data_IF_641715354474
#
_entry.id   IF_641715354474
#
_cell.length_a   1.000
_cell.length_b   1.000
_cell.length_c   1.000
_cell.angle_alpha   90.00
_cell.angle_beta   90.00
_cell.angle_gamma   90.00
#
_symmetry.space_group_name_H-M   'P 1'
#
loop_
_entity.id
_entity.type
_entity.pdbx_description
1 polymer ?
#
# COMPACT_ATOMS: atom_id res chain seq x y z
N UNK A 1 16.24 0.43 3.06
CA UNK A 1 16.06 0.78 1.44
C UNK A 1 14.36 1.30 1.44
N UNK A 2 14.49 2.76 0.84
CA UNK A 2 12.95 2.77 0.69
C UNK A 2 12.04 2.72 -0.37
N UNK A 3 11.16 1.70 -0.13
CA UNK A 3 10.82 1.23 -0.93
C UNK A 3 9.18 1.67 -1.78
N UNK A 4 9.54 3.19 -1.86
CA UNK A 4 8.82 3.94 -2.37
C UNK A 4 8.02 4.18 -1.30
N UNK A 5 7.91 4.12 0.02
CA UNK A 5 7.27 4.55 0.70
C UNK A 5 7.28 6.29 1.49
N UNK A 6 8.02 7.21 1.34
CA UNK A 6 8.06 8.57 1.65
C UNK A 6 7.50 9.31 0.33
N UNK A 7 7.56 8.78 -0.94
CA UNK A 7 7.20 9.03 -1.74
C UNK A 7 5.56 8.67 -2.49
N UNK A 8 5.15 7.51 -1.83
CA UNK A 8 3.86 7.12 -1.46
C UNK A 8 2.70 8.39 -0.20
N UNK A 9 3.79 8.39 0.81
CA UNK A 9 3.50 9.32 2.03
C UNK A 9 3.10 10.57 1.57
N UNK A 10 3.99 11.29 0.56
CA UNK A 10 4.10 12.34 0.22
C UNK A 10 3.26 12.54 -0.43
N UNK A 11 2.49 11.68 -1.32
CA UNK A 11 1.16 11.59 -2.35
C UNK A 11 -0.02 11.68 -1.53
N UNK A 12 0.27 10.82 -0.08
CA UNK A 12 -1.36 11.17 0.34
C UNK A 12 -1.21 11.92 1.32
N UNK A 13 -0.28 12.54 1.42
CA UNK A 13 -0.51 14.03 2.14
C UNK A 13 -0.71 15.09 1.40
N UNK A 14 -0.47 15.08 0.19
CA UNK A 14 -0.81 16.52 -0.52
C UNK A 14 -2.64 15.80 -1.42
N UNK A 15 -3.17 15.16 -0.38
CA UNK A 15 -4.63 14.62 -0.72
C UNK A 15 -4.73 14.28 -2.22
N UNK A 16 -3.80 13.63 -2.96
CA UNK A 16 -3.88 13.30 -4.06
C UNK A 16 -4.15 11.71 -4.28
N UNK A 17 -4.30 11.32 -3.14
CA UNK A 17 -4.95 9.80 -3.28
C UNK A 17 -5.18 9.73 -1.43
N UNK A 18 -6.10 8.27 -1.13
CA UNK A 18 -6.43 7.84 0.31
C UNK A 18 -5.46 6.95 0.33
N UNK A 19 -4.55 7.53 1.55
CA UNK A 19 -3.97 6.64 2.49
C UNK A 19 -4.78 4.96 2.71
N UNK A 20 -4.90 4.11 2.87
CA UNK A 20 -5.15 2.86 3.83
C UNK A 20 -4.96 2.74 5.03
N UNK A 21 -6.14 2.72 5.43
CA UNK A 21 -6.21 2.49 7.46
C UNK A 21 -6.93 0.83 7.36
N UNK A 22 -6.39 0.01 8.10
CA UNK A 22 -6.77 -1.08 8.20
C UNK A 22 -7.76 -1.79 8.93
N UNK A 23 -7.54 -0.44 9.92
CA UNK A 23 -8.44 -0.35 11.19
C UNK A 23 -9.44 -0.12 10.93
N UNK A 24 -10.02 0.93 10.19
CA UNK A 24 -11.59 1.40 9.51
C UNK A 24 -11.90 0.05 8.78
N UNK A 25 -12.79 -0.97 8.79
CA UNK A 25 -13.52 -1.64 8.31
C UNK A 25 -14.77 -0.95 7.80
N UNK A 26 -15.01 -1.30 6.24
CA UNK A 26 -16.31 -1.07 5.96
C UNK A 26 -16.41 -1.90 5.42
N UNK A 27 -17.05 -2.91 6.05
CA UNK A 27 -17.64 -4.19 5.11
C UNK A 27 -18.56 -3.61 4.00
N UNK A 28 -18.86 -4.53 3.03
CA UNK A 28 -19.47 -4.65 1.74
C UNK A 28 -19.37 -3.60 0.69
N UNK A 29 -18.40 -2.90 0.61
CA UNK A 29 -18.06 -1.40 -0.57
C UNK A 29 -17.65 -2.26 -1.85
N UNK A 30 -18.04 -1.53 -2.67
CA UNK A 30 -17.86 -1.75 -4.13
C UNK A 30 -16.76 -1.85 -4.40
N UNK A 31 -16.33 -2.77 -5.19
CA UNK A 31 -14.75 -2.53 -5.71
C UNK A 31 -14.16 -1.58 -5.91
N UNK A 32 -15.19 -0.32 -7.12
CA UNK A 32 -14.74 0.75 -7.02
C UNK A 32 -14.02 1.66 -6.09
N UNK A 33 -14.37 1.19 -4.94
CA UNK A 33 -13.49 2.26 -3.73
C UNK A 33 -12.24 1.93 -3.59
N UNK A 34 -11.30 1.08 -4.16
CA UNK A 34 -10.43 0.48 -4.69
C UNK A 34 -9.44 1.48 -5.06
N UNK A 35 -10.45 2.45 -5.72
CA UNK A 35 -9.36 3.29 -6.75
C UNK A 35 -8.80 4.05 -5.94
N UNK A 36 -8.05 5.23 -6.28
CA UNK A 36 -7.34 6.39 -5.44
C UNK A 36 -6.59 5.78 -3.94
N UNK A 37 -6.65 4.18 -3.98
CA UNK A 37 -6.30 3.78 -2.73
C UNK A 37 -4.68 3.77 -2.48
N UNK A 38 -4.34 4.47 -1.66
CA UNK A 38 -2.58 4.08 -1.78
C UNK A 38 -2.33 3.40 -0.35
N UNK A 39 -1.56 1.89 -0.37
CA UNK A 39 -1.56 1.13 0.64
C UNK A 39 0.01 0.15 0.04
N UNK A 40 0.80 -1.14 0.55
CA UNK A 40 1.99 -1.16 0.93
C UNK A 40 1.48 -2.82 0.20
N UNK A 41 2.07 -3.43 -0.49
CA UNK A 41 1.66 -5.16 -0.53
C UNK A 41 3.01 -5.89 -0.90
N UNK A 42 2.83 -7.21 -0.62
CA UNK A 42 3.62 -8.07 -0.69
C UNK A 42 3.17 -8.95 -1.98
N UNK A 43 3.84 -8.89 -3.02
CA UNK A 43 3.38 -9.50 -4.42
C UNK A 43 4.39 -10.44 -4.92
N UNK A 44 3.96 -11.60 -5.09
CA UNK A 44 4.70 -12.71 -6.03
C UNK A 44 4.64 -12.35 -7.44
N UNK A 45 6.03 -12.40 -7.62
CA UNK A 45 6.33 -12.60 -9.49
C UNK A 45 6.14 -13.66 -10.05
N UNK A 46 5.59 -13.91 -11.53
CA UNK A 46 5.56 -15.23 -12.12
C UNK A 46 6.21 -16.25 -11.54
N UNK A 47 7.79 -15.75 -10.97
CA UNK A 47 8.82 -16.93 -10.66
C UNK A 47 8.51 -17.29 -8.88
N UNK A 48 7.18 -16.99 -8.32
CA UNK A 48 7.74 -17.08 -7.11
C UNK A 48 8.23 -15.90 -6.11
N UNK A 49 8.60 -15.27 -6.70
CA UNK A 49 9.58 -14.53 -6.00
C UNK A 49 8.99 -13.59 -5.39
N UNK A 50 9.25 -12.91 -4.02
CA UNK A 50 8.51 -12.16 -3.62
C UNK A 50 9.18 -10.51 -3.35
N UNK A 51 8.25 -9.25 -3.16
CA UNK A 51 8.44 -8.29 -3.37
C UNK A 51 7.65 -7.34 -2.73
N UNK A 52 8.54 -6.39 -1.88
CA UNK A 52 7.21 -5.47 -0.95
C UNK A 52 6.97 -3.94 -2.11
N UNK A 53 5.43 -3.94 -2.53
CA UNK A 53 5.62 -2.33 -3.25
C UNK A 53 4.89 -1.66 -2.40
N UNK A 54 4.74 0.01 -2.77
CA UNK A 54 3.78 0.85 -2.16
C UNK A 54 3.40 1.20 -3.43
N UNK A 55 1.96 1.14 -3.67
CA UNK A 55 1.15 1.30 -4.46
C UNK A 55 -0.52 2.04 -4.60
N UNK A 56 -0.84 2.86 -5.80
CA UNK A 56 -1.68 3.51 -5.44
C UNK A 56 -2.55 2.42 -6.78
N UNK A 57 -4.00 2.37 -6.32
CA UNK A 57 -4.60 2.17 -7.35
C UNK A 57 -5.79 2.95 -8.21
N UNK A 58 -5.47 3.07 -9.68
CA UNK A 58 -5.58 3.48 -10.75
C UNK A 58 -6.90 3.30 -11.45
N UNK A 59 -6.94 1.72 -11.72
CA UNK A 59 -7.96 1.25 -12.34
C UNK A 59 -8.12 -0.62 -11.85
N UNK A 60 -9.43 -0.87 -12.37
CA UNK A 60 -9.79 -2.32 -11.77
C UNK A 60 -9.99 -2.57 -13.93
N UNK A 61 -9.27 -3.83 -13.73
CA UNK A 61 -9.81 -4.77 -15.20
C UNK A 61 -10.13 -6.18 -15.21
N UNK A 62 -11.49 -6.19 -16.14
CA UNK A 62 -11.68 -7.86 -15.58
C UNK A 62 -12.91 -7.54 -15.83
N UNK A 63 -13.99 -8.29 -15.69
CA UNK A 63 -15.30 -8.54 -15.14
C UNK A 63 -15.87 -10.19 -15.06
N UNK A 64 -15.82 -10.82 -14.04
CA UNK A 64 -15.05 -9.86 -12.70
C UNK A 64 -13.89 -9.39 -12.39
N UNK A 65 -12.68 -8.60 -11.74
CA UNK A 65 -12.43 -7.88 -11.79
C UNK A 65 -10.85 -8.77 -11.40
N UNK A 66 -10.08 -8.81 -11.80
CA UNK A 66 -8.81 -10.13 -11.83
C UNK A 66 -7.52 -9.59 -11.97
N UNK A 67 -7.39 -8.21 -12.45
CA UNK A 67 -6.29 -7.17 -12.30
C UNK A 67 -6.78 -5.91 -11.94
N UNK A 68 -5.67 -5.22 -10.82
CA UNK A 68 -5.84 -3.84 -11.32
C UNK A 68 -3.95 -2.95 -11.47
N UNK A 69 -4.64 -2.07 -12.16
CA UNK A 69 -3.45 -1.00 -12.29
C UNK A 69 -3.33 -0.09 -11.56
N UNK A 70 -1.82 0.01 -11.58
CA UNK A 70 -1.37 0.88 -10.39
C UNK A 70 -0.31 1.96 -10.46
N UNK A 71 -0.27 2.84 -10.28
CA UNK A 71 1.00 3.61 -10.24
C UNK A 71 1.94 3.19 -9.00
N UNK A 72 3.24 2.47 -9.54
CA UNK A 72 3.80 1.65 -8.46
C UNK A 72 5.05 3.09 -7.97
N UNK A 73 4.98 3.19 -6.47
CA UNK A 73 5.87 4.08 -6.41
C UNK A 73 7.36 4.14 -6.21
N UNK A 74 7.90 2.52 -5.87
CA UNK A 74 9.25 2.14 -6.23
C UNK A 74 9.63 2.03 -7.60
N UNK A 75 8.63 2.20 -8.55
CA UNK A 75 9.35 2.12 -10.37
C UNK A 75 9.21 3.71 -10.50
N UNK A 76 8.35 4.69 -9.90
CA UNK A 76 7.57 5.65 -10.50
C UNK A 76 7.31 5.33 -11.94
N UNK A 77 6.60 4.34 -12.21
CA UNK A 77 5.87 3.95 -13.69
C UNK A 77 4.01 3.50 -13.23
N UNK A 78 3.62 3.43 -14.32
CA UNK A 78 1.90 2.02 -14.26
C UNK A 78 2.93 0.58 -14.49
N UNK A 79 2.03 -0.13 -13.56
CA UNK A 79 2.06 -1.50 -13.64
C UNK A 79 0.57 -1.94 -13.13
N UNK A 80 0.73 -3.04 -13.90
CA UNK A 80 -0.37 -4.05 -13.29
C UNK A 80 -0.43 -5.07 -12.57
N UNK A 81 -0.97 -5.56 -11.64
CA UNK A 81 -0.75 -6.41 -10.82
C UNK A 81 -2.10 -7.32 -10.91
N UNK A 82 -1.55 -8.64 -10.36
CA UNK A 82 -3.23 -9.68 -9.89
C UNK A 82 -3.37 -9.86 -8.92
N UNK A 83 -4.84 -9.78 -8.63
CA UNK A 83 -5.47 -9.86 -6.93
C UNK A 83 -4.99 -11.55 -6.46
N UNK A 84 -4.92 -12.44 -7.49
CA UNK A 84 -4.17 -13.49 -7.10
C UNK A 84 -2.95 -13.57 -6.19
N UNK A 85 -2.09 -12.42 -6.56
CA UNK A 85 -0.68 -13.21 -6.35
C UNK A 85 -0.06 -11.70 -5.40
N UNK A 86 -1.17 -11.35 -4.86
CA UNK A 86 -1.02 -10.20 -3.65
C UNK A 86 -1.44 -10.95 -2.17
N UNK A 87 -0.28 -11.00 -1.64
CA UNK A 87 -0.06 -12.11 -0.21
C UNK A 87 -0.47 -11.31 0.94
N UNK A 88 0.05 -9.83 0.99
CA UNK A 88 -0.38 -9.35 2.13
C UNK A 88 -0.36 -7.89 1.65
N UNK A 89 -1.60 -7.53 2.61
CA UNK A 89 -1.82 -5.42 2.11
C UNK A 89 -1.64 -5.44 3.41
N UNK A 90 -0.86 -3.89 3.94
CA UNK A 90 -0.06 -3.64 4.73
C UNK A 90 -0.32 -1.82 4.75
N UNK A 91 -0.99 -1.22 5.92
CA UNK A 91 -1.07 0.05 5.92
C UNK A 91 0.70 1.19 6.75
N UNK A 92 -0.02 2.36 6.55
CA UNK A 92 0.84 3.20 7.25
C UNK A 92 1.41 3.39 8.28
N UNK A 93 0.64 2.21 8.89
CA UNK A 93 0.61 2.08 10.79
C UNK A 93 1.59 0.76 10.86
N UNK A 94 1.99 0.13 9.61
CA UNK A 94 2.70 -0.82 9.38
C UNK A 94 1.42 -2.39 10.12
N UNK A 95 0.09 -1.93 10.23
CA UNK A 95 -1.12 -3.19 9.89
C UNK A 95 -0.85 -4.04 8.85
N UNK A 96 -0.80 -5.57 8.99
CA UNK A 96 -0.77 -6.06 7.75
C UNK A 96 -2.21 -7.21 7.99
N UNK A 97 -2.55 -7.40 6.66
CA UNK A 97 -3.69 -8.00 6.71
C UNK A 97 -3.37 -9.07 5.01
N UNK A 98 -3.97 -10.08 5.43
CA UNK A 98 -3.69 -11.27 4.19
C UNK A 98 -4.57 -10.53 2.73
N UNK A 99 -3.78 -10.17 2.04
CA UNK A 99 -4.60 -9.76 0.32
C UNK A 99 -6.01 -9.95 0.18
N UNK A 100 -6.14 -11.95 0.25
CA UNK A 100 -7.46 -12.18 0.15
C UNK A 100 -8.45 -11.95 1.03
N UNK A 101 -8.31 -11.76 2.35
CA UNK A 101 -8.77 -10.96 3.16
C UNK A 101 -9.15 -9.84 2.81
N UNK A 102 -8.63 -8.41 2.53
CA UNK A 102 -8.10 -7.05 2.14
C UNK A 102 -9.35 -7.59 1.16
N UNK A 103 -9.08 -7.67 0.32
CA UNK A 103 -9.91 -7.67 -1.27
C UNK A 103 -11.33 -8.36 -1.02
N UNK A 104 -11.49 -9.45 -0.42
CA UNK A 104 -12.54 -10.16 0.12
C UNK A 104 -13.94 -9.50 0.48
N UNK A 105 -13.71 -7.71 1.20
CA UNK A 105 -14.25 -6.62 1.68
C UNK A 105 -14.84 -5.88 1.05
N UNK A 106 -13.83 -6.08 -0.40
CA UNK A 106 -14.41 -5.27 -1.18
C UNK A 106 -15.29 -5.94 -2.56
N UNK A 107 -15.95 -7.19 -1.69
CA UNK A 107 -16.33 -8.07 -2.60
C UNK A 107 -15.89 -8.69 -4.01
N UNK A 108 -14.55 -9.09 -3.90
CA UNK A 108 -13.84 -9.83 -4.95
C UNK A 108 -13.39 -10.72 -4.30
N UNK A 109 -13.77 -11.89 -5.33
CA UNK A 109 -13.57 -13.34 -5.51
C UNK A 109 -12.38 -13.77 -5.71
N UNK A 110 -11.35 -13.68 -5.34
CA UNK A 110 -9.54 -14.07 -5.35
C UNK A 110 -9.70 -15.57 -5.33
N UNK A 111 -9.33 -16.43 -5.90
CA UNK A 111 -8.94 -17.51 -6.36
C UNK A 111 -7.77 -17.72 -5.85
N UNK A 112 -7.63 -18.97 -4.77
CA UNK A 112 -6.49 -19.36 -4.10
C UNK A 112 -5.50 -19.98 -5.52
N UNK A 113 -4.07 -18.97 -5.65
CA UNK A 113 -3.24 -19.94 -6.05
C UNK A 113 -2.68 -21.29 -5.02
N UNK A 114 -2.12 -22.00 -4.79
CA UNK A 114 -2.03 -23.31 -3.96
C UNK A 114 -0.65 -22.28 -3.24
N UNK A 115 -0.76 -22.85 -1.86
CA UNK A 115 -0.21 -22.35 -0.66
C UNK A 115 1.30 -22.34 -1.43
N UNK A 116 2.15 -20.77 -1.08
CA UNK A 116 3.22 -21.17 -0.62
C UNK A 116 4.19 -21.86 -0.88
N UNK A 117 4.91 -22.65 -1.94
CA UNK A 117 6.16 -23.52 -1.57
C UNK A 117 6.58 -23.10 -0.01
N UNK A 118 6.24 -23.94 0.70
CA UNK A 118 6.82 -23.95 1.61
C UNK A 118 8.00 -23.22 2.91
N UNK A 119 8.39 -21.96 2.33
CA UNK A 119 9.65 -21.28 2.83
C UNK A 119 9.43 -20.87 4.12
N UNK A 120 10.32 -19.85 4.60
CA UNK A 120 10.04 -19.27 5.47
C UNK A 120 9.17 -17.87 5.23
N UNK A 121 8.11 -17.66 5.45
CA UNK A 121 7.44 -16.14 5.47
C UNK A 121 8.29 -15.20 6.09
N UNK A 122 8.69 -14.19 4.79
CA UNK A 122 9.81 -13.50 5.29
C UNK A 122 9.15 -12.60 6.39
N UNK A 123 10.07 -12.69 7.63
CA UNK A 123 9.93 -12.16 8.82
C UNK A 123 9.67 -10.68 8.35
N UNK A 124 8.32 -10.10 9.53
CA UNK A 124 7.61 -8.46 8.81
C UNK A 124 8.97 -7.67 9.33
N UNK A 125 9.37 -6.97 8.84
CA UNK A 125 10.35 -5.86 9.96
C UNK A 125 9.64 -5.27 10.75
N UNK A 126 10.71 -5.88 12.04
CA UNK A 126 10.33 -5.55 13.20
C UNK A 126 10.50 -3.54 12.46
N UNK A 127 8.54 -2.91 12.70
CA UNK A 127 8.98 -1.29 12.88
C UNK A 127 9.45 -1.70 14.30
N UNK A 128 10.85 -1.51 14.44
CA UNK A 128 11.83 -0.61 15.25
C UNK A 128 10.86 0.40 14.96
N UNK A 129 10.55 0.81 16.28
CA UNK A 129 9.19 2.40 16.35
C UNK A 129 10.73 3.22 16.32
N UNK A 130 10.40 3.58 15.42
CA UNK A 130 11.48 5.36 15.16
C UNK A 130 11.01 6.22 16.14
N UNK A 131 12.05 6.09 17.39
CA UNK A 131 11.87 7.31 18.28
C UNK A 131 12.15 8.50 17.52
N UNK A 132 10.82 9.15 17.77
CA UNK A 132 10.98 10.31 17.10
C UNK A 132 11.27 11.11 17.96
N UNK A 133 12.87 11.12 18.06
CA UNK A 133 13.64 12.41 18.85
C UNK A 133 12.99 13.39 18.63
N UNK A 134 11.70 13.98 19.70
CA UNK A 134 11.93 15.50 19.63
C UNK A 134 12.93 16.57 20.14
N UNK A 135 13.89 16.85 19.28
CA UNK A 135 14.61 17.69 19.17
C UNK A 135 14.09 18.65 18.84
N UNK A 136 13.69 20.28 19.84
CA UNK A 136 13.22 21.38 19.41
C UNK A 136 14.51 21.69 18.91
N UNK A 137 13.97 22.84 18.10
CA UNK A 137 14.52 24.22 17.85
C UNK A 137 13.51 25.21 17.31
N UNK A 138 13.16 26.28 17.87
CA UNK A 138 12.37 27.16 17.26
C UNK A 138 12.85 27.83 16.45
N UNK A 139 12.20 28.08 15.38
CA UNK A 139 12.71 29.45 14.50
C UNK A 139 11.88 30.49 14.43
N UNK A 140 12.15 31.29 15.07
CA UNK A 140 12.03 33.30 15.49
C UNK A 140 11.22 33.27 13.48
N UNK A 141 10.28 34.04 14.04
CA UNK A 141 9.32 34.69 12.86
C UNK A 141 10.12 36.30 12.86
N UNK A 142 10.79 36.49 11.39
CA UNK A 142 11.36 37.65 11.33
C UNK A 142 10.38 38.39 10.28
N UNK A 143 9.55 39.33 10.59
CA UNK A 143 8.34 40.44 9.59
C UNK A 143 9.35 41.33 9.34
N UNK A 144 9.61 41.50 7.71
CA UNK A 144 10.26 42.56 7.58
C UNK A 144 9.29 43.72 6.96
N UNK A 145 9.32 44.56 7.43
CA UNK A 145 8.58 45.88 7.06
C UNK A 145 9.07 46.87 6.29
N UNK A 146 8.96 46.84 4.87
CA UNK A 146 9.76 47.95 3.76
C UNK A 146 9.56 49.13 4.31
N UNK A 147 10.84 50.25 4.59
CA UNK A 147 10.32 51.53 4.04
C UNK A 147 10.12 51.93 2.69
#
# INVERSE_FOLDING_TARGET
MEDGFAAAMDHVAQGKSRGLRLDLEPEGLQPSFLIGLTFGMLYADPLGILSRRWVTIRQLEGDPPEKFMTFCWHKHAARSFRFERVYDVFDTNGEVLAGRTFFGRYGLRIKIMDPYPAGPSPKAPSVDRVSVARRGRPYKNEVYVSP
#
